data_IF_198162043172
#
_entry.id   IF_198162043172
#
_cell.length_a   1.000
_cell.length_b   1.000
_cell.length_c   1.000
_cell.angle_alpha   90.00
_cell.angle_beta   90.00
_cell.angle_gamma   90.00
#
_symmetry.space_group_name_H-M   'P 1'
#
loop_
_entity.id
_entity.type
_entity.pdbx_description
1 polymer ?
#
# COMPACT_ATOMS: atom_id res chain seq x y z
N UNK A 1 10.61 4.75 -18.61
CA UNK A 1 10.92 4.41 -17.52
C UNK A 1 10.00 4.07 -16.07
N UNK A 2 9.15 3.06 -15.51
CA UNK A 2 8.58 2.69 -14.67
C UNK A 2 8.96 3.09 -13.72
N UNK A 3 8.82 4.04 -12.65
CA UNK A 3 9.53 4.52 -11.62
C UNK A 3 8.72 4.23 -10.07
N UNK A 4 8.76 3.89 -9.50
CA UNK A 4 8.92 3.20 -8.32
C UNK A 4 7.83 5.14 -7.68
N UNK A 5 7.77 5.83 -8.03
CA UNK A 5 6.94 7.18 -7.75
C UNK A 5 6.04 7.69 -8.58
N UNK A 6 5.91 6.57 -9.77
CA UNK A 6 4.55 6.43 -10.69
C UNK A 6 3.64 5.67 -10.08
N UNK A 7 4.26 4.40 -9.02
CA UNK A 7 3.11 3.48 -8.76
C UNK A 7 2.82 3.89 -7.72
N UNK A 8 3.56 4.57 -6.62
CA UNK A 8 3.15 5.25 -5.74
C UNK A 8 2.17 6.51 -5.96
N UNK A 9 2.32 7.30 -6.81
CA UNK A 9 1.34 8.10 -7.55
C UNK A 9 -0.21 7.38 -7.71
N UNK A 10 -0.03 6.21 -8.45
CA UNK A 10 -1.51 5.47 -8.76
C UNK A 10 -2.14 5.37 -7.70
N UNK A 11 -1.12 4.29 -6.89
CA UNK A 11 -1.88 3.70 -5.85
C UNK A 11 -2.27 4.92 -4.97
N UNK A 12 -1.46 5.65 -4.91
CA UNK A 12 -2.25 6.81 -3.91
C UNK A 12 -3.67 7.70 -4.49
N UNK A 13 -3.71 7.54 -5.55
CA UNK A 13 -5.05 8.48 -5.92
C UNK A 13 -6.21 7.33 -6.04
N UNK A 14 -5.93 6.16 -6.17
CA UNK A 14 -7.01 4.93 -5.85
C UNK A 14 -7.30 4.82 -4.46
N UNK A 15 -6.52 4.72 -3.52
CA UNK A 15 -6.16 4.75 -2.10
C UNK A 15 -7.46 6.13 -1.65
N UNK A 16 -7.33 7.13 -1.87
CA UNK A 16 -8.28 8.29 -1.59
C UNK A 16 -9.48 8.43 -2.34
N UNK A 17 -9.43 7.33 -2.60
CA UNK A 17 -11.29 7.07 -3.47
C UNK A 17 -12.04 6.04 -3.07
N UNK A 18 -11.34 5.74 -1.79
CA UNK A 18 -11.77 3.95 -1.04
C UNK A 18 -11.80 3.09 -2.50
N UNK A 19 -11.00 2.88 -3.44
CA UNK A 19 -11.23 1.92 -4.41
C UNK A 19 -10.37 0.82 -3.63
N UNK A 20 -10.35 -0.40 -2.93
CA UNK A 20 -9.65 -1.22 -2.58
C UNK A 20 -8.79 -2.22 -3.36
N UNK A 21 -9.81 -2.80 -3.97
CA UNK A 21 -9.46 -3.64 -5.14
C UNK A 21 -8.57 -3.69 -5.98
N UNK A 22 -8.78 -1.77 -6.55
CA UNK A 22 -7.79 -1.22 -7.60
C UNK A 22 -6.07 -1.38 -6.98
N UNK A 23 -6.47 -0.72 -6.02
CA UNK A 23 -5.24 -0.47 -5.10
C UNK A 23 -4.54 -1.98 -4.60
N UNK A 24 -5.13 -3.12 -4.17
CA UNK A 24 -4.59 -4.16 -4.32
C UNK A 24 -3.90 -4.77 -5.61
N UNK A 25 -4.94 -4.92 -6.84
CA UNK A 25 -4.50 -5.28 -8.17
C UNK A 25 -3.11 -4.57 -8.60
N UNK A 26 -3.08 -2.93 -8.12
CA UNK A 26 -1.65 -2.34 -8.23
C UNK A 26 -0.44 -2.61 -8.08
N UNK A 27 -0.50 -2.96 -6.15
CA UNK A 27 0.23 -3.61 -5.50
C UNK A 27 1.08 -5.02 -5.67
N UNK A 28 -0.08 -5.85 -6.43
CA UNK A 28 0.58 -6.84 -7.12
C UNK A 28 0.89 -6.77 -8.43
N UNK A 29 1.02 -6.09 -9.44
CA UNK A 29 1.40 -5.76 -10.30
C UNK A 29 2.81 -4.90 -10.12
N UNK A 30 2.60 -4.11 -9.39
CA UNK A 30 4.25 -3.58 -8.56
C UNK A 30 5.06 -4.68 -8.62
N UNK A 31 4.73 -5.72 -7.43
CA UNK A 31 5.07 -6.61 -7.28
C UNK A 31 5.90 -7.84 -8.67
N UNK A 32 4.60 -7.85 -9.55
CA UNK A 32 5.32 -8.84 -10.87
C UNK A 32 6.37 -8.07 -11.47
N UNK A 33 6.30 -6.58 -11.63
CA UNK A 33 7.20 -6.03 -12.18
C UNK A 33 8.17 -6.22 -11.52
N UNK A 34 8.94 -6.70 -10.38
CA UNK A 34 10.14 -6.72 -9.54
C UNK A 34 10.25 -5.55 -9.25
N UNK A 35 9.75 -4.56 -8.65
CA UNK A 35 9.75 -3.12 -7.90
C UNK A 35 9.15 -3.47 -6.35
N UNK A 36 9.99 -2.68 -5.90
CA UNK A 36 10.00 -3.24 -4.01
C UNK A 36 8.79 -2.15 -3.58
N UNK A 37 7.92 -2.85 -3.25
CA UNK A 37 7.12 -1.46 -2.59
C UNK A 37 7.93 -0.89 -1.32
N UNK A 38 7.51 0.47 -0.56
CA UNK A 38 8.04 1.18 0.20
C UNK A 38 7.09 1.92 0.77
N UNK A 39 7.55 2.64 1.96
CA UNK A 39 6.74 2.72 3.30
C UNK A 39 5.70 3.83 2.51
N UNK A 40 5.73 4.70 0.88
CA UNK A 40 4.13 5.44 0.74
C UNK A 40 3.75 4.48 -0.12
N UNK A 41 4.32 2.92 -0.79
CA UNK A 41 3.03 2.14 -0.97
C UNK A 41 2.24 1.66 0.26
N UNK A 42 2.90 0.89 1.07
CA UNK A 42 2.09 0.75 2.06
C UNK A 42 1.42 1.82 3.30
N UNK A 43 1.67 2.61 3.43
CA UNK A 43 0.73 3.94 3.81
C UNK A 43 -0.38 3.91 2.81
N UNK A 44 -0.24 3.88 1.89
CA UNK A 44 -1.38 3.84 0.83
C UNK A 44 -2.48 3.20 1.18
N UNK A 45 -1.90 1.81 1.13
CA UNK A 45 -2.24 0.24 0.91
C UNK A 45 -3.44 0.45 2.36
N UNK A 46 -2.65 0.26 3.49
CA UNK A 46 -3.23 0.33 5.41
C UNK A 46 -4.21 1.60 5.22
N UNK A 47 -3.95 3.22 4.47
CA UNK A 47 -5.23 3.84 4.02
C UNK A 47 -6.27 3.38 3.81
N UNK A 48 -6.17 3.14 2.62
CA UNK A 48 -7.63 2.43 1.70
C UNK A 48 -8.19 1.49 2.81
N UNK A 49 -7.63 0.36 3.59
CA UNK A 49 -7.61 -0.78 4.13
C UNK A 49 -8.95 -0.14 5.38
N UNK A 50 -8.27 1.10 6.08
CA UNK A 50 -8.96 1.91 6.86
C UNK A 50 -10.54 2.27 6.71
N UNK A 51 -9.96 3.20 5.56
CA UNK A 51 -11.23 3.31 5.29
C UNK A 51 -12.56 2.96 4.93
N UNK A 52 -12.29 1.07 4.20
CA UNK A 52 -12.98 0.35 3.70
C UNK A 52 -13.63 -0.38 4.37
N UNK A 53 -12.94 -0.54 6.11
CA UNK A 53 -12.93 -1.69 6.74
C UNK A 53 -12.30 -3.11 6.41
N UNK A 54 -11.38 -2.83 5.84
CA UNK A 54 -10.61 -3.77 5.54
C UNK A 54 -9.42 -4.40 6.37
N UNK A 55 -10.00 -4.74 7.90
CA UNK A 55 -9.23 -4.62 8.81
C UNK A 55 -8.17 -5.89 8.91
N UNK A 56 -8.48 -6.86 8.64
CA UNK A 56 -7.70 -8.43 8.37
C UNK A 56 -6.42 -8.08 7.40
N UNK A 57 -6.90 -7.40 5.92
CA UNK A 57 -6.02 -6.84 5.29
C UNK A 57 -5.01 -6.38 5.87
N UNK A 58 -5.56 -5.22 6.39
CA UNK A 58 -4.48 -4.35 7.03
C UNK A 58 -3.68 -4.60 7.76
N UNK A 59 -4.22 -5.50 8.78
CA UNK A 59 -3.17 -6.11 9.45
C UNK A 59 -2.26 -7.15 8.33
N UNK A 60 -2.75 -8.14 7.80
CA UNK A 60 -1.59 -8.42 7.04
C UNK A 60 -0.71 -8.29 6.29
N UNK A 61 -1.16 -6.67 5.82
CA UNK A 61 -0.23 -5.61 4.94
C UNK A 61 0.89 -5.22 5.86
N UNK A 62 0.72 -5.05 7.00
CA UNK A 62 1.25 -4.58 8.27
C UNK A 62 1.81 -5.34 8.69
N UNK A 63 2.30 -6.64 8.81
CA UNK A 63 2.93 -7.57 9.22
C UNK A 63 4.12 -7.86 7.89
N UNK A 64 3.23 -7.86 6.68
CA UNK A 64 4.24 -8.04 5.65
C UNK A 64 5.46 -6.76 5.25
N UNK A 65 4.90 -5.48 5.48
CA UNK A 65 5.77 -4.63 5.57
C UNK A 65 7.12 -4.47 6.53
N UNK A 66 6.64 -5.33 7.35
CA UNK A 66 7.62 -5.91 8.65
C UNK A 66 8.60 -6.52 8.13
N UNK A 67 7.46 -7.97 8.19
CA UNK A 67 8.23 -9.18 7.95
C UNK A 67 8.81 -9.78 6.23
N UNK A 68 8.79 -9.08 5.34
CA UNK A 68 9.33 -9.08 4.13
C UNK A 68 10.06 -7.76 3.42
N UNK A 69 9.49 -6.61 4.04
CA UNK A 69 10.02 -5.60 3.31
C UNK A 69 10.81 -4.83 4.35
N UNK A 70 11.50 -5.15 5.83
CA UNK A 70 11.94 -4.59 6.53
C UNK A 70 11.59 -3.45 7.22
N UNK A 71 10.01 -2.50 6.49
CA UNK A 71 10.18 -1.08 6.44
C UNK A 71 9.23 -0.85 7.97
N UNK A 72 9.66 0.07 8.47
CA UNK A 72 8.98 0.38 9.30
C UNK A 72 7.41 1.09 9.52
N UNK A 73 6.33 1.24 10.27
CA UNK A 73 5.18 1.65 10.15
C UNK A 73 5.63 2.93 10.65
N UNK A 74 5.41 4.15 9.43
CA UNK A 74 5.60 5.70 9.60
C UNK A 74 4.22 5.82 10.01
N UNK A 75 4.25 6.99 11.52
CA UNK A 75 3.02 6.86 13.27
C UNK A 75 2.29 8.19 12.61
N UNK A 76 1.69 8.12 11.58
CA UNK A 76 0.60 9.09 10.40
C UNK A 76 -0.61 7.93 10.73
N UNK A 77 -0.97 7.73 11.55
CA UNK A 77 -2.05 6.13 11.51
C UNK A 77 -2.74 6.51 12.87
N UNK A 78 -3.26 7.70 13.06
CA UNK A 78 -4.36 7.79 13.99
C UNK A 78 -5.36 9.33 13.85
N UNK A 79 -5.35 9.94 12.50
CA UNK A 79 -6.56 10.83 12.40
C UNK A 79 -7.41 10.20 11.31
#
# INVERSE_FOLDING_TARGET
DKSIELWNTIISGFAKHARPKEVMVLFEKMQQYGMQPNEVTFSSLLSVCGHTGLVEEGRNLFKLMRSKYGLSPNVVHYS
#
